data_IF_430662640542
#
_entry.id   IF_430662640542
#
_cell.length_a   1.000
_cell.length_b   1.000
_cell.length_c   1.000
_cell.angle_alpha   90.00
_cell.angle_beta   90.00
_cell.angle_gamma   90.00
#
_symmetry.space_group_name_H-M   'P 1'
#
loop_
_entity.id
_entity.type
_entity.pdbx_description
1 polymer ?
#
# COMPACT_ATOMS: atom_id res chain seq x y z
N UNK A 1 17.98 -6.36 -8.49
CA UNK A 1 16.93 -5.45 -7.68
C UNK A 1 15.60 -6.34 -8.41
N UNK A 2 14.87 -6.65 -7.18
CA UNK A 2 13.52 -7.27 -7.54
C UNK A 2 12.28 -6.62 -7.94
N UNK A 3 11.38 -6.79 -8.54
CA UNK A 3 9.67 -5.69 -8.42
C UNK A 3 9.52 -4.81 -7.17
N UNK A 4 9.36 -5.81 -6.12
CA UNK A 4 8.93 -4.66 -4.60
C UNK A 4 9.86 -4.43 -4.58
N UNK A 5 11.45 -4.19 -4.53
CA UNK A 5 12.54 -3.16 -4.07
C UNK A 5 12.48 -2.00 -4.81
N UNK A 6 12.53 -2.19 -6.48
CA UNK A 6 12.05 -0.74 -7.33
C UNK A 6 10.51 -0.23 -6.72
N UNK A 7 9.52 -0.79 -6.35
CA UNK A 7 8.50 0.31 -6.20
C UNK A 7 8.60 0.93 -4.67
N UNK A 8 8.99 -0.09 -3.59
CA UNK A 8 9.36 0.48 -2.69
C UNK A 8 10.03 1.30 -2.62
N UNK A 9 11.23 1.70 -3.19
CA UNK A 9 12.23 2.65 -3.54
C UNK A 9 11.39 4.13 -4.02
N UNK A 10 10.46 3.48 -5.06
CA UNK A 10 9.67 4.57 -6.04
C UNK A 10 8.76 5.45 -5.10
N UNK A 11 7.90 4.27 -4.23
CA UNK A 11 7.56 5.27 -2.84
C UNK A 11 8.20 5.88 -1.75
N UNK A 12 9.20 5.23 -1.71
CA UNK A 12 10.01 6.16 -0.20
C UNK A 12 11.09 7.51 -0.81
N UNK A 13 10.87 7.63 -1.93
CA UNK A 13 11.67 8.58 -2.89
C UNK A 13 10.47 9.87 -2.82
N UNK A 14 8.75 9.46 -2.75
CA UNK A 14 7.86 10.85 -2.32
C UNK A 14 7.88 11.42 -3.67
N UNK A 15 8.29 11.18 -4.97
CA UNK A 15 8.44 12.24 -5.84
C UNK A 15 7.53 11.56 -6.98
N UNK A 16 6.52 10.34 -6.60
CA UNK A 16 5.59 9.77 -7.55
C UNK A 16 4.48 9.92 -6.85
N UNK A 17 4.01 10.72 -6.31
CA UNK A 17 2.68 10.62 -5.16
C UNK A 17 1.46 10.68 -6.05
N UNK A 18 1.39 10.91 -7.45
CA UNK A 18 0.43 11.05 -8.62
C UNK A 18 0.53 9.78 -9.69
N UNK A 19 1.63 8.87 -9.55
CA UNK A 19 1.74 7.84 -10.44
C UNK A 19 2.08 6.40 -9.61
N UNK A 20 1.58 6.47 -8.30
CA UNK A 20 1.54 4.71 -7.89
C UNK A 20 0.15 3.88 -8.14
N UNK A 21 0.39 2.71 -8.78
CA UNK A 21 -0.65 1.99 -8.95
C UNK A 21 -1.08 1.24 -7.90
N UNK A 22 -2.00 1.50 -7.56
CA UNK A 22 -2.90 0.59 -6.16
C UNK A 22 -2.88 -0.12 -6.09
N UNK A 23 -3.03 -1.33 -7.35
CA UNK A 23 -2.91 -2.48 -7.01
C UNK A 23 -1.71 -3.19 -6.63
N UNK A 24 -0.51 -2.58 -6.77
CA UNK A 24 0.89 -2.46 -6.55
C UNK A 24 1.10 -1.93 -5.44
N UNK A 25 0.40 -0.64 -5.05
CA UNK A 25 0.84 -0.23 -3.26
C UNK A 25 -0.27 -1.58 -2.50
N UNK A 26 -1.44 -2.14 -3.01
CA UNK A 26 -1.77 -2.81 -1.50
C UNK A 26 -1.27 -4.00 -1.72
N UNK A 27 -0.45 -4.96 -3.03
CA UNK A 27 0.20 -6.11 -2.63
C UNK A 27 1.19 -5.95 -1.85
N UNK A 28 2.05 -4.95 -1.81
CA UNK A 28 3.05 -4.14 -1.14
C UNK A 28 2.57 -4.25 0.50
N UNK A 29 1.56 -3.63 0.55
CA UNK A 29 1.06 -3.62 2.24
C UNK A 29 0.86 -4.89 2.65
N UNK A 30 -0.07 -5.76 2.32
CA UNK A 30 -0.55 -6.76 2.18
C UNK A 30 1.03 -8.21 2.26
N UNK A 31 2.07 -8.05 1.55
CA UNK A 31 3.25 -8.42 2.00
C UNK A 31 3.96 -8.03 2.75
N UNK A 32 3.88 -7.14 3.80
CA UNK A 32 4.52 -6.42 4.72
C UNK A 32 3.90 -6.73 6.24
N UNK A 33 2.41 -7.80 5.65
CA UNK A 33 1.68 -8.52 7.19
C UNK A 33 0.89 -7.32 7.09
N UNK A 34 0.37 -6.53 6.48
CA UNK A 34 -1.15 -5.50 6.80
C UNK A 34 -2.00 -6.85 6.36
N UNK A 35 -3.10 -6.76 7.36
CA UNK A 35 -4.47 -7.22 7.21
C UNK A 35 -5.56 -6.30 6.27
N UNK A 36 -6.53 -6.78 5.73
CA UNK A 36 -7.10 -5.67 4.78
C UNK A 36 -8.67 -6.07 4.88
N UNK A 37 -9.20 -5.67 4.97
CA UNK A 37 -10.97 -5.09 5.06
C UNK A 37 -11.34 -4.26 4.07
N UNK A 38 -12.67 -4.67 2.86
CA UNK A 38 -12.79 -4.00 1.85
C UNK A 38 -14.39 -3.39 2.51
N UNK A 39 -14.23 -2.46 2.09
CA UNK A 39 -15.76 -1.45 2.36
C UNK A 39 -16.58 -1.08 1.20
N UNK A 40 -16.78 -0.66 0.03
CA UNK A 40 -17.33 -0.62 -1.25
C UNK A 40 -15.46 -0.38 -1.89
N UNK A 41 -15.38 0.60 -2.24
CA UNK A 41 -13.92 1.14 -3.07
C UNK A 41 -13.14 1.35 -1.98
N UNK A 42 -13.70 1.44 -0.71
CA UNK A 42 -12.41 1.08 0.60
C UNK A 42 -11.94 0.28 0.92
N UNK A 43 -10.38 0.34 1.00
CA UNK A 43 -9.50 -0.45 1.18
C UNK A 43 -8.67 -0.30 2.50
N UNK A 44 -9.39 -0.62 3.90
CA UNK A 44 -8.79 -0.35 5.28
C UNK A 44 -7.78 -1.43 5.35
N UNK A 45 -6.37 -1.23 5.78
CA UNK A 45 -5.86 -1.82 5.89
C UNK A 45 -4.64 -1.66 7.39
N UNK A 46 -4.78 -2.69 8.13
CA UNK A 46 -4.38 -2.64 9.65
C UNK A 46 -2.73 -3.59 9.81
N UNK A 47 -2.31 -3.45 10.66
CA UNK A 47 -1.50 -4.45 11.03
C UNK A 47 -1.20 -4.47 12.80
N UNK A 48 -0.71 -5.61 13.02
CA UNK A 48 -0.41 -5.55 14.45
C UNK A 48 0.74 -5.06 14.81
N UNK A 49 1.28 -4.14 15.98
CA UNK A 49 2.01 -3.43 16.23
C UNK A 49 2.05 -1.97 15.36
N UNK A 50 1.54 -1.86 14.71
CA UNK A 50 1.55 -0.53 13.92
C UNK A 50 -0.46 0.52 14.45
N UNK A 51 -0.03 1.46 14.74
CA UNK A 51 -1.11 2.35 15.24
C UNK A 51 -1.93 2.89 14.36
N UNK A 52 -1.22 2.91 13.27
CA UNK A 52 -2.12 3.87 12.01
C UNK A 52 -2.17 2.89 10.99
N UNK A 53 -4.09 2.88 10.66
CA UNK A 53 -5.04 2.48 10.29
C UNK A 53 -4.56 3.30 8.28
N UNK A 54 -4.70 2.69 7.81
CA UNK A 54 -4.26 2.90 6.10
C UNK A 54 -5.78 3.00 5.33
N UNK A 55 -6.35 3.57 5.06
CA UNK A 55 -7.39 4.14 4.11
C UNK A 55 -6.88 4.73 2.30
N UNK A 56 -6.56 3.01 1.83
CA UNK A 56 -6.52 3.92 0.33
C UNK A 56 -7.93 3.14 -0.35
N UNK A 57 -8.32 3.91 -1.60
CA UNK A 57 -9.33 4.21 -2.35
C UNK A 57 -8.49 3.45 -3.59
N UNK A 58 -9.44 2.46 -4.19
CA UNK A 58 -9.37 2.86 -5.36
C UNK A 58 -10.14 3.75 -6.05
N UNK A 59 -9.79 4.35 -6.96
CA UNK A 59 -10.22 5.47 -8.23
C UNK A 59 -11.58 5.02 -9.27
#
# INVERSE_FOLDING_TARGET
MGKYDKFLIKILRGTSDKNIDFEELRNLLLKFGFEERVKGSHHILTRDGIEEILNIQAK
#
